data_IF_173426604945
#
_entry.id   IF_173426604945
#
_cell.length_a   1.000
_cell.length_b   1.000
_cell.length_c   1.000
_cell.angle_alpha   90.00
_cell.angle_beta   90.00
_cell.angle_gamma   90.00
#
_symmetry.space_group_name_H-M   'P 1'
#
loop_
_entity.id
_entity.type
_entity.pdbx_description
1 polymer ?
#
# COMPACT_ATOMS: atom_id res chain seq x y z
N UNK A 1 43.35 0.45 -16.83
CA UNK A 1 41.93 -0.18 -17.00
C UNK A 1 41.27 0.11 -16.37
N UNK A 2 39.76 0.16 -16.08
CA UNK A 2 38.91 0.31 -15.23
C UNK A 2 38.43 -1.27 -14.67
N UNK A 3 37.88 -1.35 -13.48
CA UNK A 3 37.58 -2.49 -12.50
C UNK A 3 38.46 -3.52 -12.15
N UNK A 4 37.86 -4.46 -10.28
CA UNK A 4 36.64 -4.14 -9.96
C UNK A 4 36.79 -4.59 -8.26
N UNK A 5 36.19 -3.68 -7.30
CA UNK A 5 35.96 -4.55 -6.10
C UNK A 5 34.99 -5.37 -6.01
N UNK A 6 35.00 -6.71 -5.42
CA UNK A 6 34.76 -7.90 -4.86
C UNK A 6 35.09 -7.80 -2.94
N UNK A 7 33.67 -7.22 -2.40
CA UNK A 7 33.80 -7.36 -0.84
C UNK A 7 33.24 -8.84 -0.41
N UNK A 8 34.30 -10.17 -0.44
CA UNK A 8 34.46 -11.15 0.53
C UNK A 8 32.78 -11.59 0.91
N UNK A 9 31.89 -12.51 0.73
CA UNK A 9 30.78 -13.28 0.83
C UNK A 9 31.10 -13.61 2.16
N UNK A 10 29.79 -13.53 2.77
CA UNK A 10 29.48 -13.91 4.59
C UNK A 10 29.67 -15.41 4.46
N UNK A 11 30.21 -15.76 5.70
CA UNK A 11 30.64 -16.94 6.26
C UNK A 11 29.63 -18.34 6.15
N UNK A 12 29.92 -19.98 6.28
CA UNK A 12 29.32 -20.62 6.49
C UNK A 12 29.06 -21.18 7.71
N UNK A 13 28.03 -21.75 8.11
CA UNK A 13 27.79 -22.56 9.84
C UNK A 13 26.24 -23.25 9.39
N UNK A 14 26.55 -24.17 8.84
CA UNK A 14 25.87 -25.92 9.08
C UNK A 14 24.42 -25.61 9.34
N UNK A 15 23.51 -25.89 9.08
CA UNK A 15 22.44 -27.29 8.90
C UNK A 15 21.62 -27.54 9.67
N UNK A 16 20.79 -27.53 9.26
CA UNK A 16 19.85 -29.05 10.20
C UNK A 16 18.98 -29.36 8.72
N UNK A 17 19.17 -30.56 8.11
CA UNK A 17 18.26 -30.60 6.98
C UNK A 17 17.80 -31.80 7.13
N UNK A 18 16.48 -32.33 7.60
CA UNK A 18 15.47 -33.04 7.18
C UNK A 18 14.09 -31.91 7.02
N UNK A 19 13.24 -32.20 6.88
CA UNK A 19 12.72 -33.66 5.69
C UNK A 19 12.24 -32.79 3.83
N UNK A 20 13.07 -33.52 2.93
CA UNK A 20 12.71 -32.95 1.69
C UNK A 20 11.42 -34.20 0.99
N UNK A 21 10.33 -33.31 0.97
CA UNK A 21 8.86 -33.47 0.18
C UNK A 21 8.95 -32.52 -0.75
N UNK A 22 8.82 -31.94 -1.89
CA UNK A 22 8.38 -32.83 -3.02
C UNK A 22 7.37 -31.91 -3.58
N UNK A 23 7.12 -30.62 -4.04
CA UNK A 23 6.21 -30.39 -4.89
C UNK A 23 6.87 -29.11 -5.91
N UNK A 24 6.68 -29.76 -7.23
CA UNK A 24 7.07 -28.13 -7.87
C UNK A 24 5.77 -27.81 -7.76
N UNK A 25 5.06 -26.54 -7.73
CA UNK A 25 4.13 -25.94 -7.96
C UNK A 25 4.17 -24.06 -7.04
N UNK A 26 5.04 -23.82 -6.31
CA UNK A 26 4.82 -22.56 -5.78
C UNK A 26 6.13 -21.32 -6.49
N UNK A 27 5.27 -20.73 -7.80
CA UNK A 27 4.43 -20.05 -8.20
C UNK A 27 3.47 -19.26 -7.59
N UNK A 28 3.28 -19.47 -6.45
CA UNK A 28 2.20 -19.22 -5.71
C UNK A 28 1.21 -17.66 -5.40
N UNK A 29 1.91 -17.21 -6.11
CA UNK A 29 0.75 -15.98 -5.94
C UNK A 29 1.01 -14.58 -4.56
N UNK A 30 2.27 -14.03 -4.87
CA UNK A 30 2.88 -13.10 -4.16
C UNK A 30 2.03 -11.98 -3.85
N UNK A 31 0.86 -11.67 -4.16
CA UNK A 31 -0.56 -10.69 -4.45
C UNK A 31 -1.53 -10.75 -3.69
N UNK A 32 -1.84 -12.07 -2.73
CA UNK A 32 -3.01 -12.74 -2.07
C UNK A 32 -3.69 -12.06 -0.58
N UNK A 33 -2.89 -11.44 -0.09
CA UNK A 33 -3.06 -11.29 1.65
C UNK A 33 -2.93 -10.01 1.92
N UNK A 34 -3.64 -9.93 2.71
CA UNK A 34 -3.89 -8.37 3.11
C UNK A 34 -2.29 -7.91 4.06
N UNK A 35 -2.15 -6.70 4.54
CA UNK A 35 -0.97 -6.09 4.82
C UNK A 35 -1.83 -5.71 6.23
N UNK A 36 -1.69 -5.22 7.34
CA UNK A 36 -1.62 -4.37 8.88
C UNK A 36 -1.16 -3.69 9.08
N UNK A 37 -1.16 -2.43 8.84
CA UNK A 37 -0.69 -0.90 9.31
C UNK A 37 -0.22 -0.71 10.50
N UNK A 38 0.74 -0.34 10.97
CA UNK A 38 1.23 0.27 11.74
C UNK A 38 0.16 0.80 12.80
N UNK A 39 -1.57 1.15 12.38
CA UNK A 39 -2.24 1.77 13.19
C UNK A 39 -3.11 0.34 13.56
N UNK A 40 -3.07 -0.72 12.85
CA UNK A 40 -3.81 -2.18 13.06
C UNK A 40 -4.98 -1.81 12.05
N UNK A 41 -4.59 -1.14 10.92
CA UNK A 41 -5.72 -1.26 9.72
C UNK A 41 -5.71 -2.19 8.83
N UNK A 42 -6.34 -3.23 8.80
CA UNK A 42 -5.98 -4.06 7.55
C UNK A 42 -6.52 -3.52 6.57
N UNK A 43 -5.72 -3.83 5.43
CA UNK A 43 -5.30 -3.38 4.22
C UNK A 43 -4.55 -4.22 3.40
N UNK A 44 -5.41 -4.02 1.68
CA UNK A 44 -4.89 -4.64 0.19
C UNK A 44 -6.16 -5.13 -0.21
N UNK A 45 -6.52 -6.20 -0.84
CA UNK A 45 -7.38 -6.76 -1.79
C UNK A 45 -8.59 -7.04 -1.74
N UNK A 46 -8.73 -7.97 -0.21
CA UNK A 46 -9.79 -8.35 0.33
C UNK A 46 -10.07 -7.40 1.29
N UNK A 47 -10.40 -5.94 1.26
CA UNK A 47 -10.37 -5.54 2.06
C UNK A 47 -11.64 -4.87 1.39
N UNK A 48 -13.29 -5.22 2.29
CA UNK A 48 -13.98 -4.25 1.82
C UNK A 48 -14.41 -2.66 1.52
N UNK A 49 -14.79 -2.58 0.35
CA UNK A 49 -15.01 -1.11 0.04
C UNK A 49 -15.67 -0.45 0.52
N UNK A 50 -16.52 -0.64 2.13
CA UNK A 50 -17.09 0.37 2.56
C UNK A 50 -16.26 0.21 4.05
N UNK A 51 -15.25 -0.23 4.10
CA UNK A 51 -14.25 -0.14 5.40
C UNK A 51 -14.04 1.05 5.87
N UNK A 52 -14.34 2.17 5.32
CA UNK A 52 -14.07 3.50 6.01
C UNK A 52 -15.21 3.84 6.71
N UNK A 53 -16.37 3.08 7.09
CA UNK A 53 -17.40 3.54 7.37
C UNK A 53 -17.03 2.96 9.27
N UNK A 54 -16.50 1.75 9.11
CA UNK A 54 -15.94 1.33 10.72
C UNK A 54 -14.47 1.67 11.22
N UNK A 55 -13.91 2.07 10.27
CA UNK A 55 -12.61 2.89 10.51
C UNK A 55 -12.98 3.81 11.62
N UNK A 56 -12.05 3.48 12.69
CA UNK A 56 -12.06 4.49 13.87
C UNK A 56 -10.40 4.87 14.11
N UNK A 57 -10.05 5.55 12.87
CA UNK A 57 -8.36 6.04 12.88
C UNK A 57 -8.22 7.41 12.30
N UNK A 58 -7.06 7.54 12.21
CA UNK A 58 -6.27 8.94 12.07
C UNK A 58 -6.73 9.58 10.17
N UNK A 59 -6.79 10.49 9.94
CA UNK A 59 -7.12 10.73 8.46
C UNK A 59 -6.26 9.48 7.58
N UNK A 60 -6.54 8.89 6.49
CA UNK A 60 -6.09 8.05 5.65
C UNK A 60 -5.37 9.28 4.59
N UNK A 61 -4.29 8.88 4.47
CA UNK A 61 -2.76 9.40 3.65
C UNK A 61 -3.67 9.46 2.04
N UNK A 62 -4.42 10.61 1.54
CA UNK A 62 -4.37 10.67 0.60
C UNK A 62 -3.01 10.90 -0.68
N UNK A 63 -3.07 9.42 -2.02
CA UNK A 63 -1.81 10.04 -2.64
C UNK A 63 -2.24 10.44 -4.41
N UNK A 64 -3.38 9.94 -4.49
CA UNK A 64 -4.59 10.55 -5.55
C UNK A 64 -5.57 10.73 -5.79
N UNK A 65 -6.14 11.07 -6.86
CA UNK A 65 -7.95 11.32 -6.74
C UNK A 65 -7.64 10.29 -8.04
N UNK A 66 -9.10 9.07 -8.33
CA UNK A 66 -9.51 8.49 -9.48
C UNK A 66 -11.50 8.66 -9.22
N UNK A 67 -11.94 9.14 -10.51
CA UNK A 67 -13.45 9.31 -10.18
C UNK A 67 -13.71 10.17 -9.25
N UNK A 68 -14.49 10.08 -8.24
CA UNK A 68 -15.22 10.31 -7.26
C UNK A 68 -14.30 9.78 -5.67
N UNK A 69 -13.41 9.16 -6.06
CA UNK A 69 -12.87 8.84 -4.84
C UNK A 69 -11.46 9.06 -4.82
N UNK A 70 -10.74 9.36 -3.30
CA UNK A 70 -9.72 9.76 -2.43
C UNK A 70 -8.39 8.20 -3.26
N UNK A 71 -7.72 7.65 -3.51
CA UNK A 71 -6.74 6.80 -3.47
C UNK A 71 -5.92 7.38 -2.17
N UNK A 72 -5.88 5.85 -1.19
CA UNK A 72 -5.23 5.99 -0.11
C UNK A 72 -4.49 5.36 0.22
N UNK A 73 -3.75 5.22 1.81
CA UNK A 73 -2.55 4.40 1.68
C UNK A 73 -2.68 3.21 2.55
N UNK A 74 -4.87 3.29 2.99
CA UNK A 74 -4.55 1.94 3.58
C UNK A 74 -5.99 1.52 2.90
N UNK A 75 -6.91 0.40 3.96
CA UNK A 75 -8.05 -0.25 3.68
C UNK A 75 -8.39 -0.65 2.07
N UNK A 76 -8.96 -0.95 1.27
CA UNK A 76 -8.66 -1.44 -0.23
C UNK A 76 -8.07 -0.32 -0.77
N UNK A 77 -7.72 0.53 -0.20
CA UNK A 77 -6.97 1.42 -1.48
C UNK A 77 -8.18 2.96 -1.67
N UNK A 78 -9.12 2.91 -1.03
CA UNK A 78 -10.56 3.88 -1.84
C UNK A 78 -11.18 4.69 -0.44
N UNK A 79 -11.22 6.16 -0.44
CA UNK A 79 -12.75 6.38 0.25
C UNK A 79 -13.23 7.97 -0.87
N UNK A 80 -14.95 7.48 -0.98
CA UNK A 80 -15.11 8.70 -1.72
C UNK A 80 -14.90 10.21 -0.83
N UNK A 81 -14.80 11.18 -1.88
CA UNK A 81 -14.32 12.30 -1.64
C UNK A 81 -15.32 12.72 -0.94
N UNK A 82 -17.01 13.01 -0.87
CA UNK A 82 -17.69 13.44 0.04
C UNK A 82 -17.37 13.06 1.54
N UNK A 83 -17.32 11.36 1.56
CA UNK A 83 -17.27 10.82 3.08
C UNK A 83 -16.00 11.45 3.76
N UNK A 84 -14.82 11.39 2.77
CA UNK A 84 -13.65 11.59 3.47
C UNK A 84 -13.73 13.31 3.91
N UNK A 85 -14.04 14.32 3.36
CA UNK A 85 -13.97 15.51 3.59
C UNK A 85 -15.16 16.00 4.85
N UNK A 86 -16.28 15.14 4.72
CA UNK A 86 -17.27 15.47 5.86
C UNK A 86 -16.37 14.49 7.38
N UNK A 87 -15.48 13.87 7.43
CA UNK A 87 -15.35 13.16 8.46
C UNK A 87 -13.98 13.29 8.77
N UNK A 88 -12.68 14.12 7.86
CA UNK A 88 -11.53 14.25 8.44
C UNK A 88 -10.79 15.36 7.98
N UNK A 89 -12.10 16.18 6.93
CA UNK A 89 -11.36 17.80 6.14
C UNK A 89 -10.89 17.47 5.51
N UNK A 90 -10.66 18.96 4.55
CA UNK A 90 -9.43 18.56 2.95
C UNK A 90 -8.53 18.07 3.24
N UNK A 91 -7.79 17.43 2.57
CA UNK A 91 -6.42 16.78 2.95
C UNK A 91 -5.22 17.73 2.54
N UNK A 92 -4.11 17.72 3.09
CA UNK A 92 -3.03 18.46 2.78
C UNK A 92 -2.63 18.47 1.78
N UNK A 93 -2.01 19.44 0.39
CA UNK A 93 -2.05 19.18 -0.88
C UNK A 93 -2.87 19.29 -1.85
N UNK A 94 -4.15 18.79 -1.56
CA UNK A 94 -5.24 18.60 -2.30
C UNK A 94 -6.42 19.03 -2.39
N UNK A 95 -6.92 20.23 -3.37
CA UNK A 95 -8.32 20.78 -3.73
C UNK A 95 -7.53 22.02 -3.23
N UNK A 96 -6.57 22.87 -4.64
CA UNK A 96 -5.96 23.89 -4.20
C UNK A 96 -5.81 24.62 -5.97
N UNK A 97 -6.21 23.60 -7.10
CA UNK A 97 -5.73 24.37 -8.67
C UNK A 97 -7.58 24.30 -9.05
N UNK A 98 -7.14 23.93 -10.55
CA UNK A 98 -8.76 24.09 -11.16
C UNK A 98 -8.84 22.36 -11.44
N UNK A 99 -9.84 21.89 -11.39
CA UNK A 99 -10.57 20.75 -11.09
C UNK A 99 -10.48 19.62 -9.45
N UNK A 100 -10.28 18.37 -8.93
CA UNK A 100 -8.96 17.59 -9.32
C UNK A 100 -7.68 18.06 -8.42
N UNK A 101 -6.93 18.85 -8.88
CA UNK A 101 -7.14 20.44 -9.72
C UNK A 101 -6.20 20.41 -10.77
N UNK A 102 -6.20 19.84 -11.72
CA UNK A 102 -5.46 19.95 -13.13
C UNK A 102 -4.62 21.49 -13.43
N UNK A 103 -5.61 22.20 -13.85
CA UNK A 103 -5.31 23.05 -14.64
C UNK A 103 -4.64 24.39 -14.45
N UNK A 104 -3.25 24.03 -13.67
CA UNK A 104 -2.46 25.38 -13.61
C UNK A 104 -1.42 24.92 -14.84
N UNK A 105 -2.05 25.06 -15.46
CA UNK A 105 -1.19 25.96 -17.20
C UNK A 105 0.36 25.38 -17.55
N UNK A 106 0.29 24.98 -18.62
CA UNK A 106 1.39 24.70 -20.22
C UNK A 106 2.24 26.19 -19.91
#
# INVERSE_FOLDING_TARGET
MRKLLAYIFGNSAEKNIEKREKNNGDQELLSKHNWIGPDGTESGPDVPDDWYLTYIGPAPIVEEIYDENYAVDRGNGAVPIDYYIKKWGVPEGFGKTDHEKLWSME
#
